data_IF_106667421581
#
_entry.id   IF_106667421581
#
_cell.length_a   1.000
_cell.length_b   1.000
_cell.length_c   1.000
_cell.angle_alpha   90.00
_cell.angle_beta   90.00
_cell.angle_gamma   90.00
#
_symmetry.space_group_name_H-M   'P 1'
#
loop_
_entity.id
_entity.type
_entity.pdbx_description
1 polymer ?
#
# COMPACT_ATOMS: atom_id res chain seq x y z
N UNK A 1 -12.53 -0.67 18.52
CA UNK A 1 -12.72 -1.53 17.43
C UNK A 1 -13.20 -0.34 16.16
N UNK A 2 -12.69 0.76 15.29
CA UNK A 2 -13.04 1.74 14.72
C UNK A 2 -13.33 1.11 13.18
N UNK A 3 -14.79 1.12 12.83
CA UNK A 3 -14.10 1.22 10.99
C UNK A 3 -14.35 2.95 10.74
N UNK A 4 -13.77 2.68 9.76
CA UNK A 4 -13.39 3.83 8.75
C UNK A 4 -15.23 4.36 8.55
N UNK A 5 -14.90 5.41 7.95
CA UNK A 5 -16.64 5.56 7.47
C UNK A 5 -17.41 4.86 6.48
N UNK A 6 -18.66 5.10 6.60
CA UNK A 6 -19.18 3.58 5.18
C UNK A 6 -18.67 2.34 5.38
N UNK A 7 -18.20 2.09 6.63
CA UNK A 7 -17.60 0.80 6.65
C UNK A 7 -16.51 0.99 5.79
N UNK A 8 -15.91 1.52 5.14
CA UNK A 8 -14.95 1.06 4.32
C UNK A 8 -13.38 0.86 5.07
N UNK A 9 -12.42 0.11 3.97
CA UNK A 9 -11.66 -1.39 4.93
C UNK A 9 -10.62 -0.43 4.53
N UNK A 10 -9.36 -0.77 5.26
CA UNK A 10 -7.91 -0.61 4.96
C UNK A 10 -7.31 -2.02 4.12
N UNK A 11 -6.21 -1.51 3.28
CA UNK A 11 -5.59 -2.77 2.32
C UNK A 11 -4.18 -2.57 2.81
N UNK A 12 -3.44 -3.75 2.93
CA UNK A 12 -2.22 -3.75 3.46
C UNK A 12 -1.78 -5.04 2.15
N UNK A 13 -0.48 -4.52 1.74
CA UNK A 13 0.25 -5.43 0.80
C UNK A 13 1.56 -5.36 1.25
N UNK A 14 2.10 -6.41 0.70
CA UNK A 14 3.77 -6.40 0.67
C UNK A 14 4.21 -6.68 -0.41
N UNK A 15 5.22 -6.08 -1.35
CA UNK A 15 6.19 -5.93 -1.93
C UNK A 15 7.45 -6.52 -2.19
N UNK A 16 7.72 -7.41 -3.24
CA UNK A 16 9.38 -7.63 -3.85
C UNK A 16 9.87 -6.73 -4.77
N UNK A 17 10.93 -5.89 -4.64
CA UNK A 17 10.82 -4.41 -5.27
C UNK A 17 9.59 -4.02 -5.69
N UNK A 18 9.26 -3.57 -6.91
CA UNK A 18 8.23 -2.86 -6.83
C UNK A 18 6.73 -3.57 -7.03
N UNK A 19 6.86 -4.96 -6.83
CA UNK A 19 5.70 -6.28 -7.44
C UNK A 19 5.48 -6.10 -6.39
N UNK A 20 3.87 -6.37 -6.39
CA UNK A 20 2.81 -7.03 -4.50
C UNK A 20 3.03 -8.48 -4.60
N UNK A 21 2.99 -9.03 -3.90
CA UNK A 21 3.46 -10.49 -3.78
C UNK A 21 2.28 -11.29 -2.66
N UNK A 22 1.88 -10.22 -2.07
CA UNK A 22 1.09 -10.31 -0.98
C UNK A 22 0.10 -9.23 -0.69
N UNK A 23 -1.12 -9.49 -0.86
CA UNK A 23 -2.05 -8.05 -0.58
C UNK A 23 -3.10 -8.82 0.69
N UNK A 24 -3.85 -8.01 1.93
CA UNK A 24 -4.73 -8.23 3.26
C UNK A 24 -5.44 -7.01 2.95
N UNK A 25 -6.90 -7.57 2.87
CA UNK A 25 -7.90 -6.40 3.57
C UNK A 25 -8.37 -6.44 5.10
N UNK A 26 -9.02 -5.76 5.51
CA UNK A 26 -9.15 -5.89 7.19
C UNK A 26 -10.38 -6.96 7.38
N UNK A 27 -11.83 -7.09 6.53
CA UNK A 27 -12.75 -7.74 6.68
C UNK A 27 -12.99 -9.08 5.66
N UNK A 28 -12.24 -8.92 4.64
CA UNK A 28 -12.35 -10.08 3.23
C UNK A 28 -11.38 -10.08 3.35
N UNK A 29 -11.47 -11.32 4.25
CA UNK A 29 -9.79 -13.10 4.25
C UNK A 29 -10.18 -13.39 2.88
N UNK A 30 -8.74 -13.11 2.44
CA UNK A 30 -8.42 -13.48 1.41
C UNK A 30 -8.42 -13.03 -0.07
N UNK A 31 -8.81 -11.74 -0.23
CA UNK A 31 -8.53 -10.87 -1.72
C UNK A 31 -7.35 -10.51 -2.27
N UNK A 32 -6.40 -11.72 -2.80
CA UNK A 32 -5.38 -11.42 -3.37
C UNK A 32 -4.98 -10.73 -4.41
N UNK A 33 -4.61 -9.26 -4.64
CA UNK A 33 -4.09 -8.73 -5.62
C UNK A 33 -2.53 -8.58 -5.67
N UNK A 34 -1.95 -9.77 -6.65
CA UNK A 34 -1.00 -10.06 -6.66
C UNK A 34 -0.46 -9.73 -8.30
N UNK A 35 1.02 -9.05 -8.12
CA UNK A 35 1.65 -8.71 -9.50
C UNK A 35 1.26 -7.25 -9.40
N UNK A 36 0.44 -6.41 -8.70
CA UNK A 36 0.78 -4.66 -8.99
C UNK A 36 2.01 -4.28 -8.82
N UNK A 37 2.32 -3.52 -9.78
CA UNK A 37 3.86 -2.62 -9.43
C UNK A 37 3.42 -1.29 -9.56
N UNK A 38 4.08 -0.83 -8.52
CA UNK A 38 4.38 0.61 -8.08
C UNK A 38 4.27 1.85 -8.46
N UNK A 39 3.68 3.05 -8.53
CA UNK A 39 4.00 3.93 -9.33
C UNK A 39 5.81 4.14 -9.03
N UNK A 40 6.27 5.14 -10.50
CA UNK A 40 7.51 5.52 -10.03
C UNK A 40 8.43 6.35 -9.65
N UNK A 41 7.20 6.75 -8.15
CA UNK A 41 7.49 8.01 -7.34
C UNK A 41 7.87 7.52 -6.07
N UNK A 42 7.05 6.28 -6.29
CA UNK A 42 7.06 5.25 -4.91
C UNK A 42 8.10 4.64 -5.10
N UNK A 43 8.70 3.79 -6.35
CA UNK A 43 9.69 2.56 -6.40
C UNK A 43 11.19 3.74 -6.24
N UNK A 44 11.22 4.60 -6.53
CA UNK A 44 12.42 5.57 -6.11
C UNK A 44 12.40 6.63 -4.96
N UNK A 45 11.23 6.65 -4.40
CA UNK A 45 11.59 6.95 -2.81
C UNK A 45 11.43 6.09 -1.90
N UNK A 46 11.11 4.71 -2.29
CA UNK A 46 11.20 3.78 -1.28
C UNK A 46 12.78 2.64 -1.40
N UNK A 47 12.64 2.70 -2.53
CA UNK A 47 13.45 1.44 -3.11
C UNK A 47 14.64 2.25 -3.71
N UNK A 48 14.69 3.31 -4.25
CA UNK A 48 16.42 3.74 -4.26
C UNK A 48 16.58 4.88 -3.32
N UNK A 49 15.36 5.57 -2.52
CA UNK A 49 16.25 6.24 -1.63
C UNK A 49 16.13 5.94 -0.58
N UNK A 50 15.20 5.35 -0.01
CA UNK A 50 15.17 4.40 1.23
C UNK A 50 14.35 5.09 1.87
N UNK A 51 13.64 5.81 1.55
CA UNK A 51 12.66 6.82 2.81
C UNK A 51 10.83 6.22 2.82
N UNK A 52 10.34 6.57 3.47
CA UNK A 52 8.75 6.73 3.37
C UNK A 52 8.77 7.35 2.46
N UNK A 53 7.38 7.13 1.98
CA UNK A 53 6.48 7.80 0.96
C UNK A 53 4.82 7.36 1.70
N UNK A 54 4.20 9.22 1.48
CA UNK A 54 3.35 9.42 2.03
C UNK A 54 2.61 9.94 1.56
N UNK A 55 1.03 9.83 0.81
CA UNK A 55 0.43 10.34 -0.18
C UNK A 55 -0.78 9.89 -0.78
N UNK A 56 -1.48 10.32 -1.73
CA UNK A 56 -2.97 10.33 -2.42
C UNK A 56 -2.51 8.77 -3.68
N UNK A 57 -2.91 7.28 -3.48
CA UNK A 57 -3.15 6.93 -4.99
C UNK A 57 -4.37 6.68 -5.47
N UNK A 58 -4.39 6.48 -6.28
CA UNK A 58 -5.92 5.92 -7.09
C UNK A 58 -5.87 3.98 -7.83
N UNK A 59 -6.04 3.35 -7.16
CA UNK A 59 -6.22 2.58 -7.36
C UNK A 59 -7.85 1.39 -7.02
N UNK A 60 -8.08 0.59 -7.67
CA UNK A 60 -9.49 -0.14 -7.63
C UNK A 60 -11.13 1.15 -7.64
N UNK A 61 -10.48 2.02 -8.82
CA UNK A 61 -11.55 2.88 -8.59
C UNK A 61 -12.04 4.13 -6.96
N UNK A 62 -10.81 4.21 -6.74
CA UNK A 62 -11.33 4.81 -5.28
C UNK A 62 -9.68 5.59 -4.66
N UNK A 63 -9.47 6.89 -4.47
CA UNK A 63 -8.75 7.24 -3.87
C UNK A 63 -8.87 6.68 -2.72
N UNK A 64 -7.40 6.93 -1.94
CA UNK A 64 -6.74 6.15 -0.79
C UNK A 64 -5.67 6.83 -0.42
N UNK A 65 -5.61 7.49 0.92
CA UNK A 65 -4.10 7.98 1.79
C UNK A 65 -3.50 6.82 1.92
N UNK A 66 -2.32 6.72 1.64
CA UNK A 66 -1.38 5.38 1.42
C UNK A 66 -0.17 6.04 2.11
N UNK A 67 0.72 4.75 2.33
CA UNK A 67 2.14 4.95 2.78
C UNK A 67 2.81 3.71 3.01
N UNK A 68 4.30 3.52 2.19
CA UNK A 68 5.00 2.74 1.95
C UNK A 68 6.45 2.84 2.74
N UNK A 69 6.98 1.81 3.49
CA UNK A 69 7.75 1.69 4.21
C UNK A 69 8.77 0.76 2.97
N UNK A 70 9.91 1.05 3.82
CA UNK A 70 11.40 -0.18 2.65
C UNK A 70 11.49 -0.89 3.58
N UNK A 71 11.23 -1.97 3.12
CA UNK A 71 11.60 -3.34 3.66
C UNK A 71 13.33 -3.63 3.01
N UNK A 72 13.74 -4.08 4.39
CA UNK A 72 15.55 -4.48 4.35
C UNK A 72 15.63 -5.70 5.19
N UNK A 73 16.67 -6.24 4.04
CA UNK A 73 16.91 -8.04 4.59
C UNK A 73 17.63 -7.60 5.82
N UNK A 74 18.43 -8.89 6.14
CA UNK A 74 19.16 -8.94 7.22
C UNK A 74 20.86 -8.44 6.75
N UNK A 75 21.33 -8.41 5.65
CA UNK A 75 21.97 -7.39 5.44
C UNK A 75 22.16 -6.06 5.08
N UNK A 76 20.89 -5.65 5.35
CA UNK A 76 20.74 -3.48 5.06
C UNK A 76 20.30 -4.24 3.74
N UNK A 77 20.30 -4.88 2.93
CA UNK A 77 19.42 -4.43 1.80
C UNK A 77 18.43 -4.36 1.51
N UNK A 78 17.81 -2.98 0.76
CA UNK A 78 16.28 -3.03 0.41
C UNK A 78 16.00 -4.68 -0.74
N UNK A 79 14.89 -4.81 -0.42
CA UNK A 79 14.00 -5.97 -1.19
C UNK A 79 12.43 -5.83 -1.25
N UNK A 80 12.15 -4.67 -0.93
CA UNK A 80 11.05 -4.39 -1.47
C UNK A 80 10.04 -3.48 -0.67
N UNK A 81 9.08 -3.22 0.09
CA UNK A 81 8.38 -2.82 0.73
C UNK A 81 7.15 -3.18 0.92
N UNK A 82 6.47 -2.42 2.35
CA UNK A 82 5.27 -2.60 3.14
C UNK A 82 4.59 -1.36 3.02
N UNK A 83 3.16 -1.95 2.42
CA UNK A 83 1.68 -0.81 2.24
C UNK A 83 1.05 -0.99 3.17
N UNK A 84 0.25 0.55 3.84
CA UNK A 84 -0.74 0.46 4.04
C UNK A 84 -1.56 1.45 3.50
N UNK A 85 -2.92 1.20 3.38
CA UNK A 85 -3.80 2.16 2.41
C UNK A 85 -5.24 2.46 3.11
N UNK A 86 -5.78 3.63 2.92
CA UNK A 86 -7.00 3.58 3.50
C UNK A 86 -7.86 4.62 2.63
N UNK A 87 -8.62 3.94 2.00
CA UNK A 87 -9.81 4.84 1.11
C UNK A 87 -10.31 6.23 1.80
N UNK A 88 -10.17 7.27 1.05
CA UNK A 88 -10.73 8.43 1.34
C UNK A 88 -12.52 8.32 1.35
N UNK A 89 -13.20 8.82 2.24
CA UNK A 89 -14.41 8.80 2.06
C UNK A 89 -14.91 9.38 0.79
N UNK A 90 -16.23 8.95 0.30
CA UNK A 90 -16.86 9.69 -0.15
C UNK A 90 -17.30 10.88 0.51
N UNK A 91 -17.17 11.86 0.20
CA UNK A 91 -18.46 12.94 0.86
C UNK A 91 -19.78 12.53 0.11
N UNK A 92 -20.78 12.29 0.41
CA UNK A 92 -22.10 12.06 -0.26
C UNK A 92 -22.48 13.25 -0.17
N UNK A 93 -22.72 14.51 -1.43
CA UNK A 93 -23.24 15.41 -1.85
C UNK A 93 -24.82 14.90 -1.80
#
# INVERSE_FOLDING_TARGET
MGSLPDQAEGTTAIHVGDTSVASSRQRLQGQRAIGEVVDDEVGSTVLDSGRPWLGTRSFGGLSHVAGYEPLVDGEGRRVGMLMAAFPTARTCA
#
